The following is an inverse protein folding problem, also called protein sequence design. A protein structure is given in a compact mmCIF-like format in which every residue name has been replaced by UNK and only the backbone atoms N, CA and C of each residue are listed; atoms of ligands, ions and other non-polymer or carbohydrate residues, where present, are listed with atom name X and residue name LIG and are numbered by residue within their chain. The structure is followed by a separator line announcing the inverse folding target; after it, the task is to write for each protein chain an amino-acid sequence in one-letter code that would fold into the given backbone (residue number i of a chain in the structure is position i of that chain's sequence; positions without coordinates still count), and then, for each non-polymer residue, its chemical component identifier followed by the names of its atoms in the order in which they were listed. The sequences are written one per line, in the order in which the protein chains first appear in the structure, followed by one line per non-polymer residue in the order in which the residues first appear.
data_IF_680768088126
#
_entry.id   IF_680768088126
#
_cell.length_a   1.000
_cell.length_b   1.000
_cell.length_c   1.000
_cell.angle_alpha   90.00
_cell.angle_beta   90.00
_cell.angle_gamma   90.00
#
_symmetry.space_group_name_H-M   'P 1'
#
loop_
_entity.id
_entity.type
_entity.pdbx_description
1 polymer ?
2 non-polymer ?
3 non-polymer ?
4 non-polymer ?
5 non-polymer ?
6 water ?
#
# COMPACT_ATOMS: atom_id res chain seq x y z
N UNK A 2 0.76 -36.30 -9.21
CA UNK A 2 1.47 -34.96 -9.13
C UNK A 2 0.60 -33.73 -8.73
N UNK A 3 0.91 -33.18 -7.55
CA UNK A 3 0.20 -32.04 -7.03
C UNK A 3 0.44 -30.78 -7.93
N UNK A 4 -0.47 -29.81 -7.91
CA UNK A 4 -0.22 -28.52 -8.53
C UNK A 4 0.30 -27.62 -7.46
N UNK A 5 1.36 -26.92 -7.74
CA UNK A 5 1.75 -25.96 -6.65
C UNK A 5 0.93 -24.68 -6.75
N UNK A 6 0.51 -24.11 -5.60
CA UNK A 6 0.02 -22.73 -5.58
C UNK A 6 1.01 -21.78 -4.88
N UNK A 7 1.60 -20.92 -5.68
CA UNK A 7 2.55 -19.96 -5.23
C UNK A 7 1.86 -18.61 -4.84
N UNK A 8 1.81 -18.34 -3.52
CA UNK A 8 1.18 -17.12 -2.99
C UNK A 8 2.31 -16.12 -2.91
N UNK A 9 2.13 -14.94 -3.51
CA UNK A 9 3.03 -13.84 -3.23
C UNK A 9 2.27 -12.81 -2.38
N UNK A 10 2.09 -11.57 -2.88
CA UNK A 10 1.33 -10.59 -2.13
C UNK A 10 -0.15 -10.91 -2.31
N UNK A 11 -0.55 -12.10 -1.84
CA UNK A 11 -1.95 -12.51 -1.88
C UNK A 11 -2.12 -13.59 -0.86
N UNK A 12 -1.86 -13.20 0.37
CA UNK A 12 -1.87 -14.15 1.46
C UNK A 12 -3.29 -14.41 2.01
N UNK A 13 -4.12 -15.07 1.19
CA UNK A 13 -5.53 -15.31 1.52
C UNK A 13 -5.99 -16.55 0.81
N UNK A 14 -7.05 -17.14 1.32
CA UNK A 14 -7.81 -18.21 0.66
C UNK A 14 -8.96 -17.71 -0.25
N UNK A 15 -9.55 -16.56 0.08
CA UNK A 15 -10.79 -16.08 -0.54
C UNK A 15 -10.47 -15.26 -1.81
N UNK A 16 -11.32 -15.39 -2.82
CA UNK A 16 -11.13 -14.67 -4.09
C UNK A 16 -9.69 -14.84 -4.56
N UNK A 17 -9.25 -16.12 -4.69
CA UNK A 17 -7.88 -16.42 -5.09
C UNK A 17 -7.74 -17.24 -6.34
N UNK A 18 -7.74 -16.57 -7.53
CA UNK A 18 -7.86 -17.26 -8.82
C UNK A 18 -6.81 -18.34 -9.03
N UNK A 19 -5.55 -18.11 -8.68
CA UNK A 19 -4.61 -19.24 -8.92
C UNK A 19 -4.92 -20.47 -8.04
N UNK A 20 -5.36 -20.23 -6.81
CA UNK A 20 -5.72 -21.29 -5.88
C UNK A 20 -6.87 -22.13 -6.44
N UNK A 21 -7.96 -21.47 -6.86
CA UNK A 21 -9.04 -22.20 -7.54
C UNK A 21 -8.66 -22.87 -8.86
N UNK A 22 -7.98 -22.17 -9.75
CA UNK A 22 -7.58 -22.70 -11.09
C UNK A 22 -6.82 -24.03 -10.92
N UNK A 23 -5.98 -24.10 -9.88
CA UNK A 23 -5.24 -25.34 -9.53
C UNK A 23 -6.16 -26.36 -8.85
N UNK A 24 -6.95 -25.91 -7.88
CA UNK A 24 -7.80 -26.84 -7.17
C UNK A 24 -8.76 -27.62 -8.11
N UNK A 25 -9.33 -26.97 -9.14
CA UNK A 25 -10.17 -27.71 -10.12
C UNK A 25 -9.43 -28.76 -10.98
N UNK A 26 -8.11 -28.72 -11.05
CA UNK A 26 -7.38 -29.69 -11.90
C UNK A 26 -6.91 -30.91 -11.09
N UNK A 27 -6.71 -30.75 -9.78
CA UNK A 27 -6.10 -31.76 -8.91
C UNK A 27 -5.60 -31.23 -7.57
N UNK A 28 -5.00 -32.14 -6.78
CA UNK A 28 -4.59 -31.82 -5.41
C UNK A 28 -3.56 -30.72 -5.41
N UNK A 29 -3.54 -29.90 -4.36
CA UNK A 29 -2.61 -28.79 -4.32
C UNK A 29 -1.69 -28.81 -3.09
N UNK A 30 -0.65 -27.98 -3.15
CA UNK A 30 0.28 -27.72 -2.06
C UNK A 30 0.69 -26.25 -2.37
N UNK A 31 0.44 -25.40 -1.38
CA UNK A 31 0.81 -23.97 -1.49
C UNK A 31 2.27 -23.75 -1.10
N UNK A 32 2.78 -22.62 -1.53
CA UNK A 32 4.19 -22.28 -1.32
C UNK A 32 4.26 -20.78 -1.18
N UNK A 33 4.95 -20.36 -0.12
CA UNK A 33 5.54 -19.06 -0.08
C UNK A 33 7.07 -19.14 -0.08
N UNK A 34 7.68 -18.13 -0.69
CA UNK A 34 9.13 -17.97 -0.68
C UNK A 34 9.38 -16.61 -0.06
N UNK A 35 10.24 -16.59 1.00
CA UNK A 35 10.69 -15.38 1.67
C UNK A 35 11.91 -14.92 0.87
N UNK A 36 11.69 -13.88 0.09
CA UNK A 36 12.57 -13.47 -0.96
C UNK A 36 13.37 -12.34 -0.46
N UNK A 37 14.70 -12.45 -0.47
CA UNK A 37 15.48 -11.28 0.07
C UNK A 37 15.12 -9.95 -0.71
N UNK A 38 14.74 -10.05 -1.99
CA UNK A 38 14.37 -8.84 -2.74
C UNK A 38 13.20 -8.08 -2.09
N UNK A 39 12.36 -8.76 -1.31
CA UNK A 39 11.23 -8.03 -0.62
C UNK A 39 11.57 -7.87 0.86
N UNK A 40 12.43 -8.74 1.42
CA UNK A 40 12.53 -8.73 2.86
C UNK A 40 13.76 -8.11 3.46
N UNK A 41 14.70 -7.66 2.66
CA UNK A 41 15.64 -6.74 3.22
C UNK A 41 15.04 -5.31 3.30
N UNK A 42 14.27 -5.06 4.36
CA UNK A 42 13.51 -3.80 4.56
C UNK A 42 13.40 -3.62 6.06
N UNK A 43 12.57 -2.73 6.59
CA UNK A 43 12.66 -2.47 8.06
C UNK A 43 12.05 -3.66 8.92
N UNK A 44 12.51 -3.79 10.19
CA UNK A 44 11.88 -4.89 11.00
C UNK A 44 10.34 -4.90 10.98
N UNK A 45 9.67 -3.73 11.10
CA UNK A 45 8.19 -3.71 11.12
C UNK A 45 7.54 -4.41 9.88
N UNK A 46 8.17 -4.33 8.70
CA UNK A 46 7.53 -4.83 7.51
C UNK A 46 7.93 -6.28 7.32
N UNK A 47 9.18 -6.68 7.63
CA UNK A 47 9.54 -8.10 7.66
C UNK A 47 8.56 -8.84 8.60
N UNK A 48 8.31 -8.33 9.80
CA UNK A 48 7.42 -9.04 10.71
C UNK A 48 5.93 -9.10 10.18
N UNK A 49 5.41 -7.98 9.68
CA UNK A 49 4.07 -7.95 9.17
C UNK A 49 3.93 -8.97 8.09
N UNK A 50 4.87 -9.01 7.16
CA UNK A 50 4.80 -10.04 6.09
C UNK A 50 4.87 -11.46 6.72
N UNK A 51 5.85 -11.68 7.60
CA UNK A 51 6.07 -13.03 8.08
C UNK A 51 4.84 -13.53 8.92
N UNK A 52 4.27 -12.66 9.76
CA UNK A 52 3.10 -13.04 10.56
C UNK A 52 1.85 -13.37 9.74
N UNK A 53 1.56 -12.60 8.71
CA UNK A 53 0.62 -13.00 7.63
C UNK A 53 0.92 -14.33 6.88
N UNK A 54 2.17 -14.68 6.69
CA UNK A 54 2.48 -16.01 6.15
C UNK A 54 2.08 -16.97 7.19
N UNK A 55 2.43 -16.66 8.45
CA UNK A 55 2.15 -17.59 9.54
C UNK A 55 0.65 -17.77 9.64
N UNK A 56 -0.12 -16.71 9.50
CA UNK A 56 -1.54 -16.90 9.58
C UNK A 56 -1.96 -17.68 8.32
N UNK A 57 -1.26 -17.57 7.20
CA UNK A 57 -1.81 -18.26 6.04
C UNK A 57 -1.66 -19.80 6.20
N UNK A 58 -0.52 -20.23 6.77
CA UNK A 58 -0.36 -21.65 7.13
C UNK A 58 -1.37 -22.15 8.16
N UNK A 59 -1.67 -21.32 9.17
CA UNK A 59 -2.67 -21.73 10.16
C UNK A 59 -3.97 -21.97 9.43
N UNK A 60 -4.22 -21.12 8.42
CA UNK A 60 -5.43 -21.20 7.59
C UNK A 60 -5.46 -22.47 6.74
N UNK A 61 -4.29 -22.83 6.20
CA UNK A 61 -4.20 -24.12 5.47
C UNK A 61 -4.36 -25.26 6.51
N UNK A 62 -3.53 -25.27 7.57
CA UNK A 62 -3.57 -26.36 8.57
C UNK A 62 -4.99 -26.54 9.01
N UNK A 63 -5.77 -25.45 9.13
CA UNK A 63 -7.12 -25.56 9.73
C UNK A 63 -8.15 -26.24 8.79
N UNK A 64 -7.85 -26.18 7.47
CA UNK A 64 -8.70 -26.79 6.47
C UNK A 64 -8.07 -28.08 5.98
N UNK A 65 -6.95 -28.50 6.59
CA UNK A 65 -6.50 -29.88 6.47
C UNK A 65 -5.40 -29.90 5.40
N UNK A 66 -4.98 -28.72 4.87
CA UNK A 66 -3.92 -28.67 3.80
C UNK A 66 -2.48 -28.22 4.16
N UNK A 67 -1.65 -28.06 3.12
CA UNK A 67 -0.20 -27.90 3.28
C UNK A 67 0.38 -26.63 2.56
N UNK A 68 1.18 -25.83 3.27
CA UNK A 68 1.78 -24.56 2.78
C UNK A 68 3.26 -24.75 3.13
N UNK A 69 4.08 -25.01 2.14
CA UNK A 69 5.54 -24.85 2.25
C UNK A 69 5.95 -23.37 2.48
N UNK A 70 6.98 -23.14 3.26
CA UNK A 70 7.58 -21.79 3.26
C UNK A 70 9.07 -21.97 3.13
N UNK A 71 9.67 -21.40 2.11
CA UNK A 71 11.08 -21.62 1.87
C UNK A 71 11.67 -20.24 1.80
N UNK A 72 12.98 -20.20 1.93
CA UNK A 72 13.69 -18.94 2.02
C UNK A 72 14.81 -18.91 0.94
N UNK A 73 14.92 -17.80 0.20
CA UNK A 73 15.99 -17.58 -0.82
C UNK A 73 15.41 -17.07 -2.15
N UNK A 74 16.12 -17.28 -3.28
CA UNK A 74 15.62 -16.61 -4.49
C UNK A 74 14.46 -17.40 -5.13
N UNK A 75 13.33 -16.74 -5.57
CA UNK A 75 12.20 -17.51 -6.17
C UNK A 75 12.61 -18.52 -7.30
N UNK A 76 13.60 -18.15 -8.15
CA UNK A 76 14.01 -18.96 -9.32
C UNK A 76 14.89 -20.09 -8.90
N UNK A 77 15.23 -20.10 -7.62
CA UNK A 77 15.97 -21.21 -7.01
C UNK A 77 15.08 -22.05 -6.13
N UNK A 78 14.12 -21.42 -5.47
CA UNK A 78 13.17 -22.19 -4.62
C UNK A 78 11.89 -22.70 -5.22
N UNK A 79 11.30 -21.97 -6.16
CA UNK A 79 10.10 -22.53 -6.80
C UNK A 79 10.54 -23.82 -7.54
N UNK A 80 11.66 -23.78 -8.30
CA UNK A 80 12.02 -25.09 -8.89
C UNK A 80 12.31 -26.18 -7.88
N UNK A 81 13.01 -25.86 -6.81
CA UNK A 81 13.24 -26.85 -5.77
C UNK A 81 11.97 -27.48 -5.20
N UNK A 82 10.99 -26.68 -4.85
CA UNK A 82 9.75 -27.26 -4.35
C UNK A 82 9.01 -27.99 -5.48
N UNK A 83 9.09 -27.49 -6.72
CA UNK A 83 8.61 -28.30 -7.86
C UNK A 83 9.22 -29.70 -7.92
N UNK A 84 10.55 -29.81 -7.78
CA UNK A 84 11.20 -31.12 -7.92
C UNK A 84 10.78 -31.87 -6.70
N UNK A 85 11.00 -31.34 -5.50
CA UNK A 85 10.72 -32.14 -4.29
C UNK A 85 9.33 -32.60 -4.16
N UNK A 86 8.40 -31.94 -4.82
CA UNK A 86 7.04 -32.48 -4.75
C UNK A 86 6.63 -33.23 -5.97
N UNK A 87 7.43 -33.16 -7.03
CA UNK A 87 7.01 -33.64 -8.35
C UNK A 87 5.82 -32.91 -8.93
N UNK A 88 5.80 -31.58 -8.81
CA UNK A 88 4.54 -30.89 -9.19
C UNK A 88 4.39 -30.97 -10.68
N UNK A 89 3.15 -30.99 -11.21
CA UNK A 89 2.96 -30.99 -12.68
C UNK A 89 2.99 -29.54 -13.18
N UNK A 90 2.71 -28.59 -12.30
CA UNK A 90 2.67 -27.20 -12.77
C UNK A 90 2.61 -26.25 -11.60
N UNK A 91 2.90 -24.98 -11.81
CA UNK A 91 2.79 -24.03 -10.70
C UNK A 91 1.83 -22.95 -11.15
N UNK A 92 1.04 -22.40 -10.21
CA UNK A 92 0.05 -21.36 -10.48
C UNK A 92 0.25 -20.12 -9.65
N UNK A 93 0.01 -18.94 -10.21
CA UNK A 93 0.16 -17.70 -9.39
C UNK A 93 -0.60 -16.53 -10.03
N UNK A 94 -0.69 -15.39 -9.35
CA UNK A 94 -1.40 -14.20 -9.86
C UNK A 94 -0.39 -13.34 -10.60
N UNK A 95 -0.75 -12.95 -11.85
CA UNK A 95 0.18 -12.10 -12.63
C UNK A 95 0.64 -10.88 -11.85
N UNK A 96 1.88 -10.43 -12.08
CA UNK A 96 2.34 -9.19 -11.46
C UNK A 96 2.82 -8.29 -12.56
N UNK A 97 2.28 -7.09 -12.64
CA UNK A 97 2.73 -6.25 -13.79
C UNK A 97 3.85 -5.24 -13.44
N UNK A 98 4.52 -5.45 -12.31
CA UNK A 98 5.61 -4.61 -11.87
C UNK A 98 6.97 -5.08 -12.36
N UNK A 99 7.95 -4.16 -12.30
CA UNK A 99 9.18 -4.48 -13.03
C UNK A 99 9.92 -5.59 -12.34
N UNK A 100 9.65 -5.80 -11.06
CA UNK A 100 10.34 -6.92 -10.39
C UNK A 100 9.56 -8.20 -10.58
N UNK A 101 8.23 -8.10 -10.41
CA UNK A 101 7.30 -9.09 -10.86
C UNK A 101 7.67 -9.68 -12.20
N UNK A 102 7.83 -8.85 -13.20
CA UNK A 102 8.13 -9.38 -14.53
C UNK A 102 9.46 -10.05 -14.54
N UNK A 103 10.42 -9.49 -13.82
CA UNK A 103 11.80 -10.01 -13.88
C UNK A 103 11.87 -11.34 -13.16
N UNK A 104 11.30 -11.42 -11.96
CA UNK A 104 11.35 -12.67 -11.18
C UNK A 104 10.55 -13.79 -11.93
N UNK A 105 9.25 -13.53 -12.16
CA UNK A 105 8.46 -14.38 -13.01
C UNK A 105 9.09 -14.84 -14.34
N UNK A 106 9.84 -13.96 -15.02
CA UNK A 106 10.62 -14.42 -16.20
C UNK A 106 11.67 -15.48 -15.87
N UNK A 107 12.54 -15.15 -14.92
CA UNK A 107 13.53 -16.03 -14.37
C UNK A 107 12.95 -17.30 -13.79
N UNK A 108 11.83 -17.24 -13.06
CA UNK A 108 11.30 -18.54 -12.58
C UNK A 108 10.87 -19.43 -13.74
N UNK A 109 10.33 -18.83 -14.78
CA UNK A 109 9.76 -19.63 -15.86
C UNK A 109 10.86 -20.32 -16.68
N UNK A 110 12.04 -19.73 -16.68
CA UNK A 110 13.15 -20.37 -17.35
C UNK A 110 13.69 -21.55 -16.57
N UNK A 111 13.88 -21.38 -15.27
CA UNK A 111 14.45 -22.46 -14.47
C UNK A 111 13.48 -23.60 -14.20
N UNK A 112 12.17 -23.33 -14.17
CA UNK A 112 11.15 -24.39 -14.03
C UNK A 112 11.12 -25.26 -15.27
N UNK A 113 11.13 -26.55 -15.09
CA UNK A 113 10.90 -27.52 -16.19
C UNK A 113 9.43 -27.90 -16.49
N UNK A 114 8.48 -27.32 -15.76
CA UNK A 114 7.04 -27.56 -15.90
C UNK A 114 6.40 -26.16 -16.02
N UNK A 115 5.18 -26.08 -16.54
CA UNK A 115 4.64 -24.76 -16.80
C UNK A 115 4.53 -23.87 -15.57
N UNK A 116 4.52 -22.55 -15.80
CA UNK A 116 4.16 -21.54 -14.78
C UNK A 116 2.92 -20.80 -15.31
N UNK A 117 1.73 -21.03 -14.73
CA UNK A 117 0.51 -20.48 -15.30
C UNK A 117 0.14 -19.29 -14.43
N UNK A 118 0.13 -18.07 -14.97
CA UNK A 118 -0.20 -16.86 -14.17
C UNK A 118 -1.63 -16.40 -14.48
N UNK A 119 -2.38 -15.99 -13.49
CA UNK A 119 -3.74 -15.55 -13.67
C UNK A 119 -3.89 -14.09 -13.17
N UNK A 120 -4.85 -13.34 -13.79
CA UNK A 120 -5.10 -11.95 -13.47
C UNK A 120 -5.42 -11.83 -12.01
N UNK A 121 -4.74 -10.93 -11.33
CA UNK A 121 -5.04 -10.72 -9.95
C UNK A 121 -6.46 -10.06 -9.87
N UNK A 122 -7.28 -10.35 -8.84
CA UNK A 122 -8.49 -9.53 -8.87
C UNK A 122 -8.34 -8.02 -8.53
N UNK A 123 -8.91 -7.18 -9.37
CA UNK A 123 -8.77 -5.71 -9.32
C UNK A 123 -10.19 -5.18 -9.63
N UNK A 124 -10.45 -3.92 -9.31
CA UNK A 124 -11.63 -3.17 -9.74
C UNK A 124 -11.41 -2.78 -11.17
N UNK A 125 -10.24 -2.30 -11.51
CA UNK A 125 -9.86 -2.08 -12.89
C UNK A 125 -8.40 -2.53 -13.05
N UNK A 126 -8.04 -3.06 -14.20
CA UNK A 126 -6.66 -3.63 -14.31
C UNK A 126 -5.58 -2.52 -14.57
N UNK A 127 -4.30 -2.78 -14.31
CA UNK A 127 -3.33 -1.65 -14.54
C UNK A 127 -2.80 -1.61 -15.94
N UNK A 128 -3.17 -2.61 -16.75
CA UNK A 128 -2.51 -2.69 -18.05
C UNK A 128 -3.40 -2.51 -19.17
N UNK A 129 -4.31 -1.56 -19.02
CA UNK A 129 -5.25 -1.22 -20.10
C UNK A 129 -4.54 -0.53 -21.30
N UNK A 130 -5.11 -0.67 -22.52
CA UNK A 130 -4.54 0.00 -23.69
C UNK A 130 -4.30 1.51 -23.43
N UNK A 131 -5.33 2.31 -23.17
CA UNK A 131 -5.12 3.76 -22.98
C UNK A 131 -4.44 4.10 -21.67
N UNK A 132 -3.64 5.18 -21.71
CA UNK A 132 -2.88 5.74 -20.58
C UNK A 132 -3.49 7.05 -19.99
N UNK A 133 -4.15 7.06 -18.81
CA UNK A 133 -4.74 8.34 -18.28
C UNK A 133 -3.81 8.95 -17.21
N UNK A 134 -3.68 10.27 -17.09
CA UNK A 134 -2.97 10.85 -15.91
C UNK A 134 -3.98 11.42 -14.93
N UNK A 135 -5.23 11.44 -15.36
CA UNK A 135 -6.32 11.94 -14.54
C UNK A 135 -7.17 10.79 -14.00
N UNK A 136 -7.61 10.90 -12.75
CA UNK A 136 -8.35 9.84 -12.14
C UNK A 136 -9.76 9.73 -12.77
N UNK A 137 -10.39 10.86 -13.13
CA UNK A 137 -11.82 10.84 -13.42
C UNK A 137 -12.00 10.00 -14.68
N UNK A 138 -11.32 10.35 -15.79
CA UNK A 138 -11.52 9.55 -17.02
C UNK A 138 -11.24 8.04 -16.80
N UNK A 139 -10.19 7.74 -16.07
CA UNK A 139 -9.90 6.39 -15.64
C UNK A 139 -11.05 5.72 -14.85
N UNK A 140 -11.57 6.39 -13.82
CA UNK A 140 -12.58 5.77 -12.96
C UNK A 140 -13.87 5.48 -13.72
N UNK A 141 -14.11 6.18 -14.81
CA UNK A 141 -15.37 5.96 -15.57
C UNK A 141 -15.51 4.60 -16.21
N UNK A 142 -14.39 3.91 -16.45
CA UNK A 142 -14.37 2.59 -17.12
C UNK A 142 -14.96 1.59 -16.12
N UNK A 143 -15.11 1.97 -14.86
CA UNK A 143 -15.53 1.02 -13.85
C UNK A 143 -17.02 0.99 -13.76
N UNK A 144 -17.55 -0.21 -13.70
CA UNK A 144 -19.00 -0.36 -13.78
C UNK A 144 -19.58 -1.03 -12.57
N UNK A 145 -18.84 -1.15 -11.44
CA UNK A 145 -19.21 -2.06 -10.34
C UNK A 145 -18.43 -3.39 -10.30
N UNK A 146 -18.24 -3.97 -9.11
CA UNK A 146 -17.36 -5.12 -8.84
C UNK A 146 -17.94 -6.36 -9.53
N UNK A 147 -17.14 -7.23 -10.17
CA UNK A 147 -17.59 -8.61 -10.46
C UNK A 147 -17.69 -9.49 -9.14
N UNK A 148 -18.48 -10.57 -9.12
CA UNK A 148 -18.52 -11.34 -7.84
C UNK A 148 -17.16 -11.95 -7.42
N UNK A 149 -16.81 -11.89 -6.12
CA UNK A 149 -15.61 -12.57 -5.73
C UNK A 149 -15.75 -14.07 -5.78
N UNK A 150 -14.63 -14.80 -5.81
CA UNK A 150 -14.68 -16.28 -5.93
C UNK A 150 -14.67 -16.86 -4.51
N UNK A 151 -15.35 -18.00 -4.32
CA UNK A 151 -15.42 -18.56 -2.92
C UNK A 151 -14.01 -18.94 -2.40
N UNK A 152 -13.81 -19.13 -1.07
CA UNK A 152 -12.54 -19.82 -0.69
C UNK A 152 -12.73 -21.34 -0.90
N UNK A 153 -11.61 -22.14 -0.83
CA UNK A 153 -11.87 -23.57 -0.88
C UNK A 153 -12.64 -23.89 0.35
N UNK A 154 -13.28 -25.05 0.41
CA UNK A 154 -13.85 -25.46 1.66
C UNK A 154 -12.93 -26.17 2.53
N UNK A 155 -12.16 -27.09 1.98
CA UNK A 155 -11.29 -27.92 2.78
C UNK A 155 -10.20 -28.30 1.79
N UNK A 156 -8.96 -28.44 2.21
CA UNK A 156 -7.90 -28.52 1.27
C UNK A 156 -7.39 -29.94 1.30
N UNK A 157 -6.83 -30.42 0.19
CA UNK A 157 -6.37 -31.83 0.30
C UNK A 157 -5.08 -31.96 1.16
N UNK A 158 -4.85 -33.14 1.71
CA UNK A 158 -3.76 -33.41 2.56
C UNK A 158 -2.41 -33.40 1.76
N UNK A 159 -1.34 -32.86 2.34
CA UNK A 159 -0.05 -32.85 1.63
C UNK A 159 1.03 -32.67 2.69
N UNK A 160 2.29 -32.95 2.34
CA UNK A 160 3.35 -32.82 3.38
C UNK A 160 3.70 -31.31 3.52
N UNK A 161 4.26 -30.90 4.65
CA UNK A 161 4.45 -29.48 4.87
C UNK A 161 5.94 -29.32 5.16
N UNK A 162 6.63 -28.36 4.54
CA UNK A 162 8.07 -28.06 4.86
C UNK A 162 8.32 -26.56 5.02
N UNK A 163 9.34 -26.21 5.80
CA UNK A 163 9.76 -24.83 5.94
C UNK A 163 9.54 -24.26 7.33
N UNK A 164 10.41 -23.34 7.75
CA UNK A 164 10.24 -22.64 9.05
C UNK A 164 9.86 -21.18 8.81
N UNK A 165 8.98 -20.61 9.65
CA UNK A 165 8.66 -19.19 9.56
C UNK A 165 9.36 -18.39 10.62
N UNK A 166 10.47 -17.77 10.28
CA UNK A 166 11.11 -17.25 11.43
C UNK A 166 10.30 -16.11 12.12
N UNK A 167 10.75 -15.77 13.32
CA UNK A 167 10.03 -14.85 14.16
C UNK A 167 10.85 -13.62 14.29
N UNK A 168 10.30 -12.45 13.93
CA UNK A 168 11.08 -11.20 14.06
C UNK A 168 10.45 -10.13 14.88
N UNK A 169 11.25 -9.22 15.42
CA UNK A 169 10.76 -8.25 16.40
C UNK A 169 10.18 -7.11 15.60
N UNK A 170 8.86 -6.89 15.63
CA UNK A 170 8.40 -5.79 14.75
C UNK A 170 8.88 -4.45 15.28
N UNK A 171 9.23 -4.38 16.56
CA UNK A 171 9.54 -3.11 17.24
C UNK A 171 8.31 -2.34 17.67
N UNK A 172 7.13 -2.72 17.17
CA UNK A 172 5.93 -2.04 17.61
C UNK A 172 4.75 -3.03 17.60
N UNK A 173 3.60 -2.60 18.14
CA UNK A 173 2.35 -3.39 18.20
C UNK A 173 1.76 -3.55 16.82
N UNK A 174 1.48 -4.78 16.40
CA UNK A 174 0.91 -5.00 15.06
C UNK A 174 -0.56 -5.25 15.05
N UNK A 175 -1.24 -5.06 13.90
CA UNK A 175 -2.67 -5.45 13.90
C UNK A 175 -2.88 -6.96 14.08
N UNK A 176 -4.11 -7.41 14.20
CA UNK A 176 -4.29 -8.84 14.17
C UNK A 176 -4.06 -9.47 12.72
N UNK A 177 -3.03 -10.35 12.57
CA UNK A 177 -2.64 -10.87 11.23
C UNK A 177 -3.61 -11.90 10.63
N UNK A 178 -3.70 -12.01 9.28
CA UNK A 178 -4.56 -13.05 8.68
C UNK A 178 -5.93 -12.62 8.17
N UNK A 179 -6.50 -13.35 7.22
CA UNK A 179 -7.75 -12.90 6.65
C UNK A 179 -8.98 -13.09 7.55
N UNK A 180 -8.87 -13.91 8.58
CA UNK A 180 -9.97 -13.87 9.51
C UNK A 180 -10.14 -12.51 10.28
N UNK A 181 -9.03 -11.96 10.74
CA UNK A 181 -9.04 -10.60 11.24
C UNK A 181 -9.44 -9.55 10.19
N UNK A 182 -8.87 -9.63 9.01
CA UNK A 182 -9.21 -8.68 7.96
C UNK A 182 -10.72 -8.70 7.60
N UNK A 183 -11.32 -9.89 7.42
CA UNK A 183 -12.77 -9.92 7.09
C UNK A 183 -13.65 -9.48 8.27
N UNK A 184 -13.29 -9.82 9.52
CA UNK A 184 -14.01 -9.16 10.67
C UNK A 184 -13.93 -7.65 10.63
N UNK A 185 -12.75 -7.12 10.29
CA UNK A 185 -12.55 -5.67 10.29
C UNK A 185 -13.42 -5.05 9.21
N UNK A 186 -13.38 -5.66 8.04
CA UNK A 186 -14.21 -5.18 6.96
C UNK A 186 -15.70 -5.16 7.34
N UNK A 187 -16.19 -6.18 8.02
CA UNK A 187 -17.65 -6.24 8.20
C UNK A 187 -18.05 -5.21 9.28
N UNK A 188 -17.19 -5.00 10.30
CA UNK A 188 -17.44 -3.95 11.35
C UNK A 188 -17.48 -2.58 10.69
N UNK A 189 -16.45 -2.35 9.87
CA UNK A 189 -16.40 -1.12 9.14
C UNK A 189 -17.67 -0.94 8.28
N UNK A 190 -18.04 -1.93 7.50
CA UNK A 190 -19.10 -1.68 6.55
C UNK A 190 -20.35 -1.47 7.40
N UNK A 191 -20.31 -2.00 8.60
CA UNK A 191 -21.54 -2.02 9.37
C UNK A 191 -21.63 -0.75 10.23
N UNK A 192 -20.51 -0.34 10.85
CA UNK A 192 -20.58 0.84 11.75
C UNK A 192 -20.14 2.19 11.12
N UNK A 193 -19.06 2.19 10.32
CA UNK A 193 -18.66 3.49 9.78
C UNK A 193 -19.07 3.87 8.38
N UNK A 194 -19.46 2.90 7.57
CA UNK A 194 -19.71 3.19 6.17
C UNK A 194 -20.67 4.38 5.95
N UNK A 195 -21.85 4.39 6.64
CA UNK A 195 -22.79 5.50 6.42
C UNK A 195 -22.13 6.86 6.46
N UNK A 196 -21.05 7.04 7.20
CA UNK A 196 -20.56 8.41 7.43
C UNK A 196 -19.20 8.67 6.74
N UNK A 197 -18.77 7.69 5.95
CA UNK A 197 -17.42 7.69 5.41
C UNK A 197 -17.13 9.04 4.73
N UNK A 198 -18.12 9.62 4.10
CA UNK A 198 -17.82 10.63 3.10
C UNK A 198 -17.70 11.93 3.88
N UNK A 199 -18.47 11.97 4.97
CA UNK A 199 -18.36 13.03 6.01
C UNK A 199 -17.11 12.90 6.90
N UNK A 200 -16.56 11.69 7.02
CA UNK A 200 -15.58 11.42 8.06
C UNK A 200 -14.12 11.09 7.56
N UNK A 201 -13.95 10.84 6.25
CA UNK A 201 -12.71 10.33 5.66
C UNK A 201 -11.48 11.18 5.86
N UNK A 202 -11.67 12.50 5.98
CA UNK A 202 -10.63 13.50 6.10
C UNK A 202 -10.18 13.93 7.54
N UNK A 203 -10.63 13.26 8.59
CA UNK A 203 -10.09 13.59 9.90
C UNK A 203 -8.59 13.24 9.93
N UNK A 204 -7.88 13.73 10.93
CA UNK A 204 -6.48 13.49 11.01
C UNK A 204 -6.21 12.22 11.73
N UNK A 205 -7.15 11.82 12.60
CA UNK A 205 -7.04 10.56 13.37
C UNK A 205 -7.35 9.29 12.55
N UNK A 206 -7.99 9.50 11.38
CA UNK A 206 -8.17 8.48 10.38
C UNK A 206 -9.18 7.52 10.85
N UNK A 207 -9.94 7.96 11.87
CA UNK A 207 -10.83 7.07 12.66
C UNK A 207 -12.21 6.88 12.02
N UNK A 208 -12.51 7.73 11.01
CA UNK A 208 -13.65 7.44 10.13
C UNK A 208 -13.45 6.51 8.94
N UNK A 209 -12.23 5.97 8.74
CA UNK A 209 -11.94 4.93 7.75
C UNK A 209 -11.72 3.49 8.28
N UNK A 210 -11.33 2.59 7.38
CA UNK A 210 -11.52 1.16 7.65
C UNK A 210 -10.30 0.67 8.38
N UNK A 211 -9.21 1.43 8.19
CA UNK A 211 -7.92 0.96 8.61
C UNK A 211 -7.58 -0.42 8.06
N UNK A 212 -7.80 -0.65 6.77
CA UNK A 212 -7.55 -2.00 6.21
C UNK A 212 -6.34 -2.02 5.25
N UNK A 213 -5.77 -0.84 4.94
CA UNK A 213 -4.59 -0.83 4.12
C UNK A 213 -3.50 -1.86 4.49
N UNK A 214 -3.26 -2.11 5.79
CA UNK A 214 -2.14 -3.04 6.02
C UNK A 214 -2.47 -4.40 5.37
N UNK A 215 -3.75 -4.75 5.34
CA UNK A 215 -4.20 -5.99 4.74
C UNK A 215 -4.20 -5.98 3.23
N UNK A 216 -4.62 -4.85 2.59
CA UNK A 216 -4.67 -4.74 1.10
C UNK A 216 -3.25 -4.77 0.53
N UNK A 217 -2.28 -4.39 1.32
CA UNK A 217 -0.92 -4.33 0.83
C UNK A 217 -0.29 -5.72 0.62
N UNK A 218 -0.61 -6.68 1.50
CA UNK A 218 -0.18 -8.05 1.32
C UNK A 218 -1.25 -8.88 0.60
N UNK A 219 -2.33 -8.24 0.16
CA UNK A 219 -3.35 -9.03 -0.51
C UNK A 219 -4.04 -9.99 0.44
N UNK A 220 -4.02 -9.70 1.76
CA UNK A 220 -4.74 -10.45 2.74
C UNK A 220 -6.23 -10.20 2.59
N UNK A 221 -6.60 -9.10 1.92
CA UNK A 221 -8.01 -8.87 1.61
C UNK A 221 -8.03 -8.49 0.17
N UNK A 222 -9.06 -8.93 -0.58
CA UNK A 222 -9.10 -8.76 -2.00
C UNK A 222 -9.78 -7.46 -2.29
N UNK A 223 -9.23 -6.65 -3.24
CA UNK A 223 -10.00 -5.40 -3.44
C UNK A 223 -11.33 -5.67 -4.13
N UNK A 224 -11.48 -6.77 -4.87
CA UNK A 224 -12.77 -6.97 -5.52
C UNK A 224 -13.80 -7.50 -4.51
N UNK A 225 -13.35 -8.24 -3.48
CA UNK A 225 -14.29 -8.63 -2.42
C UNK A 225 -14.76 -7.39 -1.61
N UNK A 226 -13.81 -6.54 -1.16
CA UNK A 226 -14.15 -5.33 -0.42
C UNK A 226 -15.17 -4.50 -1.17
N UNK A 227 -14.93 -4.25 -2.47
CA UNK A 227 -15.83 -3.38 -3.28
C UNK A 227 -17.23 -4.04 -3.45
N UNK A 228 -17.22 -5.33 -3.80
CA UNK A 228 -18.44 -6.06 -4.07
C UNK A 228 -19.29 -5.97 -2.82
N UNK A 229 -18.65 -6.18 -1.69
CA UNK A 229 -19.36 -6.09 -0.41
C UNK A 229 -19.90 -4.71 -0.06
N UNK A 230 -19.12 -3.64 -0.35
CA UNK A 230 -19.62 -2.25 -0.14
C UNK A 230 -20.77 -1.96 -1.11
N UNK A 231 -20.71 -2.60 -2.27
CA UNK A 231 -21.74 -2.42 -3.24
C UNK A 231 -23.08 -3.10 -2.88
N UNK A 232 -23.00 -4.21 -2.16
CA UNK A 232 -24.18 -4.81 -1.57
C UNK A 232 -24.78 -3.99 -0.41
N UNK A 233 -23.92 -3.36 0.40
CA UNK A 233 -24.47 -2.61 1.50
C UNK A 233 -25.12 -1.40 0.90
N UNK A 234 -24.42 -0.78 -0.06
CA UNK A 234 -24.95 0.37 -0.86
C UNK A 234 -25.10 1.65 -0.05
N UNK A 235 -25.83 2.63 -0.54
CA UNK A 235 -25.97 3.92 0.18
C UNK A 235 -24.83 4.84 -0.20
N UNK A 236 -24.69 5.95 0.53
CA UNK A 236 -23.73 7.01 0.11
C UNK A 236 -22.24 6.74 0.46
N UNK A 237 -22.01 6.42 1.73
CA UNK A 237 -20.66 6.10 2.13
C UNK A 237 -20.11 5.17 1.05
N UNK A 238 -21.01 4.35 0.49
CA UNK A 238 -20.57 3.14 -0.25
C UNK A 238 -19.87 3.51 -1.51
N UNK A 239 -20.44 4.51 -2.23
CA UNK A 239 -19.82 4.97 -3.47
C UNK A 239 -18.42 5.57 -3.30
N UNK A 240 -18.21 6.20 -2.16
CA UNK A 240 -17.07 7.08 -2.00
C UNK A 240 -15.97 6.18 -1.48
N UNK A 241 -16.35 5.17 -0.71
CA UNK A 241 -15.32 4.29 -0.17
C UNK A 241 -14.69 3.56 -1.36
N UNK A 242 -15.56 3.22 -2.32
CA UNK A 242 -15.11 2.37 -3.40
C UNK A 242 -14.31 3.20 -4.41
N UNK A 243 -14.58 4.48 -4.41
CA UNK A 243 -13.85 5.39 -5.21
C UNK A 243 -12.40 5.44 -4.65
N UNK A 244 -12.24 5.21 -3.33
CA UNK A 244 -10.91 5.16 -2.77
C UNK A 244 -10.20 3.87 -3.11
N UNK A 245 -10.92 2.76 -3.09
CA UNK A 245 -10.26 1.52 -3.52
C UNK A 245 -9.74 1.76 -4.93
N UNK A 246 -10.55 2.46 -5.76
CA UNK A 246 -10.15 2.76 -7.15
C UNK A 246 -8.87 3.62 -7.24
N UNK A 247 -8.63 4.50 -6.26
CA UNK A 247 -7.38 5.23 -6.27
C UNK A 247 -6.19 4.32 -6.07
N UNK A 248 -6.39 3.17 -5.44
CA UNK A 248 -5.31 2.16 -5.38
C UNK A 248 -5.03 1.51 -6.77
N UNK A 249 -6.07 1.06 -7.47
CA UNK A 249 -5.83 0.49 -8.79
C UNK A 249 -5.17 1.52 -9.74
N UNK A 250 -5.61 2.78 -9.65
CA UNK A 250 -5.11 3.89 -10.48
C UNK A 250 -3.59 4.13 -10.24
N UNK A 251 -3.17 4.12 -8.97
CA UNK A 251 -1.72 3.99 -8.63
C UNK A 251 -0.91 2.91 -9.34
N UNK A 252 -1.44 1.70 -9.48
CA UNK A 252 -0.80 0.70 -10.36
C UNK A 252 -0.94 1.04 -11.85
N UNK A 253 -2.12 1.53 -12.26
CA UNK A 253 -2.24 2.04 -13.63
C UNK A 253 -1.10 3.08 -14.00
N UNK A 254 -0.73 3.94 -13.06
CA UNK A 254 0.15 5.05 -13.47
C UNK A 254 1.54 4.47 -13.56
N UNK A 255 1.91 3.64 -12.59
CA UNK A 255 3.29 3.16 -12.57
C UNK A 255 3.58 2.21 -13.70
N UNK A 256 2.53 1.57 -14.21
CA UNK A 256 2.67 0.72 -15.36
C UNK A 256 2.89 1.48 -16.67
N UNK A 257 2.11 2.54 -16.88
CA UNK A 257 2.15 3.27 -18.16
C UNK A 257 3.24 4.33 -18.08
N UNK A 258 3.65 4.66 -16.88
CA UNK A 258 4.54 5.82 -16.72
C UNK A 258 5.70 5.40 -15.79
N UNK A 259 6.46 4.33 -16.16
CA UNK A 259 7.48 3.65 -15.31
C UNK A 259 8.52 4.60 -14.81
N UNK A 260 8.72 5.69 -15.59
CA UNK A 260 9.85 6.62 -15.39
C UNK A 260 9.46 7.57 -14.34
N UNK A 261 8.18 7.59 -14.10
CA UNK A 261 7.65 8.21 -12.91
C UNK A 261 8.42 7.81 -11.63
N UNK A 262 8.97 6.61 -11.56
CA UNK A 262 9.69 6.25 -10.30
C UNK A 262 11.05 7.00 -10.18
N UNK A 263 11.47 7.66 -11.27
CA UNK A 263 12.70 8.42 -11.27
C UNK A 263 12.51 9.91 -11.16
N UNK A 264 11.37 10.39 -11.66
CA UNK A 264 11.19 11.83 -11.88
C UNK A 264 9.72 12.17 -11.93
N UNK A 265 9.40 13.41 -11.57
CA UNK A 265 8.06 13.94 -11.63
C UNK A 265 7.44 13.61 -12.99
N UNK A 266 6.26 12.99 -12.96
CA UNK A 266 5.30 12.91 -14.05
C UNK A 266 5.17 14.20 -14.87
N UNK A 267 5.11 15.36 -14.23
CA UNK A 267 5.03 16.59 -15.00
C UNK A 267 6.44 17.07 -15.45
N UNK A 268 6.70 17.05 -16.79
CA UNK A 268 7.98 17.47 -17.41
C UNK A 268 8.40 18.80 -16.89
N UNK A 269 7.45 19.68 -16.58
CA UNK A 269 7.87 21.01 -16.16
C UNK A 269 8.59 21.00 -14.81
N UNK A 270 8.41 19.96 -13.99
CA UNK A 270 9.12 19.85 -12.69
C UNK A 270 10.44 19.09 -12.62
N UNK A 271 10.97 18.63 -13.77
CA UNK A 271 12.10 17.67 -13.79
C UNK A 271 13.39 18.36 -13.45
N UNK A 272 13.43 19.65 -13.72
CA UNK A 272 14.52 20.47 -13.20
C UNK A 272 14.09 21.36 -12.01
N UNK A 273 13.67 20.78 -10.91
CA UNK A 273 13.34 21.65 -9.78
C UNK A 273 14.51 21.58 -8.81
N UNK A 274 14.89 22.73 -8.23
CA UNK A 274 16.09 22.69 -7.41
C UNK A 274 15.84 22.33 -5.94
N UNK A 275 15.64 21.03 -5.66
CA UNK A 275 15.74 20.45 -4.30
C UNK A 275 17.05 20.85 -3.61
N UNK A 276 16.98 20.99 -2.30
CA UNK A 276 18.09 21.42 -1.55
C UNK A 276 18.25 20.28 -0.58
N UNK A 277 19.18 19.38 -0.88
CA UNK A 277 19.46 18.34 0.10
C UNK A 277 20.07 19.09 1.28
N UNK A 278 19.94 18.50 2.46
CA UNK A 278 20.25 19.23 3.70
C UNK A 278 19.95 18.31 4.90
N UNK A 279 21.00 17.64 5.38
CA UNK A 279 20.86 16.58 6.35
C UNK A 279 20.10 17.14 7.57
N UNK A 280 20.51 18.30 8.07
CA UNK A 280 19.96 18.81 9.33
C UNK A 280 18.43 18.70 9.27
N UNK A 281 17.86 19.31 8.23
CA UNK A 281 16.42 19.38 7.92
C UNK A 281 15.68 18.06 7.57
N UNK A 282 16.25 17.26 6.68
CA UNK A 282 15.77 15.88 6.58
C UNK A 282 15.51 15.19 7.98
N UNK A 283 16.48 15.26 8.86
CA UNK A 283 16.33 14.62 10.17
C UNK A 283 15.15 15.16 10.99
N UNK A 284 14.89 16.46 10.89
CA UNK A 284 13.82 17.05 11.70
C UNK A 284 12.38 16.76 11.17
N UNK A 285 12.22 16.75 9.85
CA UNK A 285 11.03 16.17 9.24
C UNK A 285 10.88 14.69 9.63
N UNK A 286 11.94 13.91 9.32
CA UNK A 286 11.94 12.47 9.49
C UNK A 286 11.48 12.02 10.90
N UNK A 287 11.92 12.77 11.92
CA UNK A 287 11.79 12.41 13.35
C UNK A 287 10.64 13.24 13.99
N UNK A 288 9.81 13.88 13.17
CA UNK A 288 8.82 14.88 13.62
C UNK A 288 9.31 15.93 14.62
N UNK A 289 10.38 16.67 14.29
CA UNK A 289 10.86 17.77 15.20
C UNK A 289 10.92 19.13 14.51
N UNK A 290 9.89 19.49 13.72
CA UNK A 290 10.02 20.55 12.73
C UNK A 290 9.51 21.84 13.35
N UNK A 291 8.73 21.63 14.42
CA UNK A 291 8.21 22.70 15.23
C UNK A 291 6.79 22.95 14.83
N UNK A 292 6.30 22.18 13.85
CA UNK A 292 4.93 22.37 13.34
C UNK A 292 3.91 21.36 13.92
N UNK A 293 3.06 21.79 14.87
CA UNK A 293 2.33 20.73 15.64
C UNK A 293 1.84 19.54 14.77
N UNK A 294 1.33 19.86 13.59
CA UNK A 294 0.67 18.89 12.77
C UNK A 294 1.65 17.91 12.09
N UNK A 295 2.85 18.38 11.78
CA UNK A 295 3.78 17.52 11.10
C UNK A 295 4.52 16.64 12.10
N UNK A 296 4.77 17.17 13.30
CA UNK A 296 5.40 16.31 14.27
C UNK A 296 4.44 15.28 14.93
N UNK A 297 3.16 15.58 14.99
CA UNK A 297 2.20 14.54 15.35
C UNK A 297 2.17 13.42 14.32
N UNK A 298 2.05 13.81 13.05
CA UNK A 298 2.01 12.82 11.98
C UNK A 298 3.33 12.06 12.01
N UNK A 299 4.47 12.73 11.97
CA UNK A 299 5.68 11.96 11.89
C UNK A 299 5.87 11.05 13.09
N UNK A 300 5.41 11.48 14.27
CA UNK A 300 5.52 10.64 15.47
C UNK A 300 4.56 9.49 15.65
N UNK A 301 3.33 9.64 15.15
CA UNK A 301 2.45 8.51 15.04
C UNK A 301 2.99 7.40 14.10
N UNK A 302 3.39 7.77 12.88
CA UNK A 302 4.09 6.87 11.93
C UNK A 302 5.28 6.12 12.52
N UNK A 303 6.13 6.82 13.25
CA UNK A 303 7.24 6.15 13.94
C UNK A 303 6.78 5.11 14.91
N UNK A 304 5.85 5.47 15.78
CA UNK A 304 5.37 4.58 16.85
C UNK A 304 4.47 3.50 16.28
N UNK A 305 3.74 3.79 15.20
CA UNK A 305 2.56 2.90 14.83
C UNK A 305 2.61 2.17 13.48
N UNK A 306 3.34 2.67 12.49
CA UNK A 306 3.31 2.06 11.21
C UNK A 306 2.09 2.51 10.42
N UNK A 307 1.31 3.41 11.01
CA UNK A 307 0.08 3.87 10.36
C UNK A 307 -0.14 5.36 10.46
N UNK A 308 -0.83 5.90 9.47
CA UNK A 308 -1.07 7.31 9.33
C UNK A 308 -2.34 7.47 8.45
N UNK A 309 -3.18 8.47 8.77
CA UNK A 309 -4.44 8.70 8.01
C UNK A 309 -4.07 9.30 6.63
N UNK A 310 -4.97 9.19 5.63
CA UNK A 310 -4.78 9.93 4.37
C UNK A 310 -4.48 11.43 4.53
N UNK A 311 -5.26 12.10 5.38
CA UNK A 311 -5.10 13.52 5.61
C UNK A 311 -3.79 13.91 6.39
N UNK A 312 -3.26 13.01 7.24
CA UNK A 312 -1.98 13.35 7.86
C UNK A 312 -0.87 13.11 6.82
N UNK A 313 -1.00 12.01 6.07
CA UNK A 313 0.03 11.67 5.10
C UNK A 313 0.21 12.77 4.06
N UNK A 314 -0.88 13.29 3.53
CA UNK A 314 -0.85 14.28 2.45
C UNK A 314 -0.26 15.62 2.94
N UNK A 315 -0.65 16.03 4.15
CA UNK A 315 0.10 17.02 4.97
C UNK A 315 1.56 16.71 5.31
N UNK A 316 1.85 15.60 5.96
CA UNK A 316 3.27 15.32 6.32
C UNK A 316 4.18 15.29 5.09
N UNK A 317 3.69 14.65 4.03
CA UNK A 317 4.43 14.52 2.79
C UNK A 317 4.61 15.81 1.95
N UNK A 318 3.55 16.62 1.82
CA UNK A 318 3.66 17.89 1.13
C UNK A 318 4.59 18.86 1.87
N UNK A 319 4.57 18.73 3.19
CA UNK A 319 5.33 19.67 3.92
C UNK A 319 6.80 19.52 3.51
N UNK A 320 7.31 18.28 3.52
CA UNK A 320 8.71 18.02 3.10
C UNK A 320 9.05 18.62 1.74
N UNK A 321 8.21 18.35 0.76
CA UNK A 321 8.41 18.88 -0.58
C UNK A 321 8.20 20.37 -0.66
N UNK A 322 7.08 20.88 -0.15
CA UNK A 322 6.75 22.28 -0.49
C UNK A 322 7.32 23.31 0.47
N UNK A 323 7.46 22.95 1.74
CA UNK A 323 7.90 23.91 2.73
C UNK A 323 9.37 23.64 3.01
N UNK A 324 9.79 22.39 2.94
CA UNK A 324 11.21 22.10 3.16
C UNK A 324 12.00 21.90 1.87
N UNK A 325 11.31 21.76 0.75
CA UNK A 325 11.98 21.53 -0.53
C UNK A 325 12.97 20.41 -0.50
N UNK A 326 12.69 19.36 0.30
CA UNK A 326 13.58 18.19 0.41
C UNK A 326 13.49 17.32 -0.84
N UNK A 327 14.55 16.58 -1.23
CA UNK A 327 14.30 15.86 -2.47
C UNK A 327 13.27 14.72 -2.26
N UNK A 328 12.22 14.68 -3.08
CA UNK A 328 11.24 13.63 -3.01
C UNK A 328 11.79 12.17 -2.88
N UNK A 329 12.73 11.72 -3.73
CA UNK A 329 13.07 10.31 -3.65
C UNK A 329 13.56 9.93 -2.23
N UNK A 330 14.51 10.67 -1.68
CA UNK A 330 14.91 10.31 -0.36
C UNK A 330 13.66 10.15 0.56
N UNK A 331 12.80 11.16 0.59
CA UNK A 331 11.68 11.20 1.57
C UNK A 331 10.72 10.04 1.40
N UNK A 332 10.46 9.75 0.15
CA UNK A 332 9.29 9.02 -0.09
C UNK A 332 9.65 7.52 0.11
N UNK A 333 10.88 7.17 -0.24
CA UNK A 333 11.50 5.99 0.31
C UNK A 333 11.40 5.84 1.79
N UNK A 334 11.85 6.82 2.55
CA UNK A 334 11.95 6.65 4.03
C UNK A 334 10.52 6.51 4.60
N UNK A 335 9.58 7.23 3.99
CA UNK A 335 8.19 7.15 4.35
C UNK A 335 7.66 5.74 4.23
N UNK A 336 7.96 5.07 3.13
CA UNK A 336 7.31 3.81 2.77
C UNK A 336 7.82 2.68 3.70
N UNK A 337 9.10 2.77 4.02
CA UNK A 337 9.74 1.96 5.07
C UNK A 337 9.16 2.07 6.49
N UNK A 338 8.50 3.19 6.79
CA UNK A 338 7.85 3.29 8.09
C UNK A 338 6.45 2.68 8.13
N UNK A 339 5.89 2.40 6.96
CA UNK A 339 4.46 2.08 6.89
C UNK A 339 4.27 0.56 6.81
N UNK A 340 3.38 -0.03 7.63
CA UNK A 340 3.04 -1.45 7.37
C UNK A 340 2.46 -1.66 5.99
N UNK A 341 1.77 -0.65 5.50
CA UNK A 341 0.95 -0.83 4.29
C UNK A 341 1.75 -0.27 3.12
N UNK A 342 3.02 0.08 3.38
CA UNK A 342 3.88 0.77 2.40
C UNK A 342 3.95 -0.01 1.10
N UNK A 343 3.70 0.68 0.01
CA UNK A 343 3.40 -0.01 -1.23
C UNK A 343 3.96 0.90 -2.29
N UNK A 344 5.01 0.43 -2.93
CA UNK A 344 5.79 1.28 -3.81
C UNK A 344 4.94 2.24 -4.70
N UNK A 345 4.13 1.68 -5.57
CA UNK A 345 3.29 2.45 -6.50
C UNK A 345 2.33 3.45 -5.79
N UNK A 346 1.78 3.07 -4.65
CA UNK A 346 0.73 3.82 -4.04
C UNK A 346 1.37 4.96 -3.34
N UNK A 347 2.45 4.67 -2.65
CA UNK A 347 3.22 5.70 -1.96
C UNK A 347 3.80 6.67 -3.00
N UNK A 348 4.16 6.18 -4.20
CA UNK A 348 4.71 7.12 -5.23
C UNK A 348 3.57 8.04 -5.73
N UNK A 349 2.43 7.45 -5.98
CA UNK A 349 1.29 8.18 -6.39
C UNK A 349 0.91 9.22 -5.37
N UNK A 350 0.87 8.85 -4.09
CA UNK A 350 0.73 9.86 -3.01
C UNK A 350 1.76 11.01 -2.98
N UNK A 351 3.06 10.67 -3.08
CA UNK A 351 4.11 11.69 -3.05
C UNK A 351 3.94 12.60 -4.24
N UNK A 352 3.68 12.01 -5.43
CA UNK A 352 3.47 12.88 -6.61
C UNK A 352 2.20 13.75 -6.62
N UNK A 353 1.19 13.31 -5.90
CA UNK A 353 -0.04 14.05 -5.76
C UNK A 353 0.17 15.18 -4.75
N UNK A 354 0.46 14.80 -3.50
CA UNK A 354 0.70 15.74 -2.40
C UNK A 354 1.74 16.78 -2.82
N UNK A 355 2.83 16.30 -3.45
CA UNK A 355 3.98 17.10 -3.78
C UNK A 355 3.86 17.95 -5.04
N UNK A 356 2.77 17.79 -5.78
CA UNK A 356 2.47 18.72 -6.84
C UNK A 356 3.36 18.43 -8.02
N UNK A 357 3.55 17.16 -8.35
CA UNK A 357 4.50 16.78 -9.40
C UNK A 357 3.82 15.90 -10.46
N UNK A 358 2.50 15.82 -10.38
CA UNK A 358 1.77 15.77 -11.59
C UNK A 358 0.82 14.61 -11.64
N UNK A 359 0.64 13.91 -10.50
CA UNK A 359 -0.53 13.06 -10.42
C UNK A 359 -1.81 13.82 -10.56
N UNK A 360 -2.66 13.39 -11.50
CA UNK A 360 -4.06 13.89 -11.55
C UNK A 360 -4.08 15.42 -11.61
N UNK A 361 -3.03 16.01 -12.16
CA UNK A 361 -3.12 17.42 -12.51
C UNK A 361 -3.35 18.21 -11.17
N UNK A 362 -2.95 17.61 -10.05
CA UNK A 362 -3.07 18.38 -8.82
C UNK A 362 -2.20 19.65 -8.94
N UNK A 363 -2.81 20.82 -8.70
CA UNK A 363 -2.10 22.02 -9.16
C UNK A 363 -1.03 22.33 -8.14
N UNK A 364 0.11 22.82 -8.63
CA UNK A 364 1.16 23.30 -7.75
C UNK A 364 0.63 24.31 -6.70
N UNK A 365 -0.32 25.15 -7.05
CA UNK A 365 -0.65 26.25 -6.16
C UNK A 365 -1.26 25.82 -4.83
N UNK A 366 -1.78 24.61 -4.77
CA UNK A 366 -2.42 24.17 -3.53
C UNK A 366 -1.41 23.97 -2.38
N UNK A 367 -1.24 24.98 -1.51
CA UNK A 367 -0.37 24.82 -0.33
C UNK A 367 -1.14 24.75 1.00
N UNK A 368 -1.08 23.58 1.64
CA UNK A 368 -1.57 23.42 3.01
C UNK A 368 -0.99 24.48 3.93
N UNK A 369 -1.87 25.35 4.43
CA UNK A 369 -1.64 26.05 5.66
C UNK A 369 -1.81 25.08 6.80
N UNK A 370 -0.74 24.89 7.57
CA UNK A 370 -0.63 23.76 8.49
C UNK A 370 -1.49 23.90 9.76
N UNK A 371 -1.71 25.11 10.24
CA UNK A 371 -2.62 25.33 11.39
C UNK A 371 -4.13 25.27 10.99
N UNK A 372 -4.49 26.09 10.01
CA UNK A 372 -5.71 25.82 9.22
C UNK A 372 -6.02 24.29 9.08
N UNK A 373 -5.08 23.53 8.52
CA UNK A 373 -5.32 22.09 8.29
C UNK A 373 -5.69 21.39 9.60
N UNK A 374 -5.06 21.86 10.66
CA UNK A 374 -5.26 21.32 11.97
C UNK A 374 -6.59 21.71 12.55
N UNK A 375 -7.04 22.94 12.30
CA UNK A 375 -8.33 23.37 12.90
C UNK A 375 -9.55 22.77 12.20
N UNK A 376 -9.48 22.60 10.88
CA UNK A 376 -10.53 21.93 10.10
C UNK A 376 -10.58 20.40 10.29
N UNK A 377 -9.53 19.73 10.76
CA UNK A 377 -9.54 18.24 10.74
C UNK A 377 -9.28 17.45 12.04
N UNK A 378 -9.40 18.14 13.15
CA UNK A 378 -9.21 17.61 14.50
C UNK A 378 -9.94 18.45 15.62
N UNK A 379 -11.29 18.55 15.56
CA UNK A 379 -12.01 19.80 15.90
C UNK A 379 -11.73 20.36 17.32
N UNK A 380 -11.65 19.47 18.33
CA UNK A 380 -11.19 19.83 19.69
C UNK A 380 -9.89 19.17 20.22
N UNK A 381 -8.89 19.09 19.37
CA UNK A 381 -7.55 18.82 19.86
C UNK A 381 -7.16 17.37 20.13
N UNK A 382 -8.12 16.45 20.10
CA UNK A 382 -7.86 15.19 20.76
C UNK A 382 -6.59 14.55 20.14
N UNK A 383 -6.41 14.76 18.83
CA UNK A 383 -5.42 13.96 18.05
C UNK A 383 -4.10 14.53 18.42
N UNK A 384 -3.99 15.85 18.31
CA UNK A 384 -2.73 16.59 18.60
C UNK A 384 -2.20 16.34 20.01
N UNK A 385 -3.10 16.10 20.95
CA UNK A 385 -2.72 15.86 22.32
C UNK A 385 -2.26 14.41 22.53
N UNK A 386 -2.74 13.50 21.68
CA UNK A 386 -2.29 12.09 21.74
C UNK A 386 -0.88 11.93 21.17
N UNK A 387 -0.46 12.79 20.23
CA UNK A 387 0.82 12.51 19.53
C UNK A 387 1.89 13.53 19.68
N UNK A 388 1.57 14.75 20.13
CA UNK A 388 2.60 15.74 20.48
C UNK A 388 2.11 16.81 21.43
N UNK A 389 1.77 16.44 22.67
CA UNK A 389 1.24 17.43 23.60
C UNK A 389 2.27 18.50 24.03
N UNK A 390 3.47 18.44 23.46
CA UNK A 390 4.46 19.54 23.54
C UNK A 390 3.75 20.81 23.15
N UNK A 391 2.85 20.66 22.19
CA UNK A 391 2.25 21.78 21.50
C UNK A 391 0.86 22.05 22.08
N UNK A 392 0.60 23.32 22.46
CA UNK A 392 -0.65 23.77 23.08
C UNK A 392 -1.73 24.01 22.03
N UNK A 393 -1.33 24.17 20.77
CA UNK A 393 -2.26 24.19 19.63
C UNK A 393 -1.44 23.97 18.35
N UNK A 394 -2.13 23.97 17.20
CA UNK A 394 -1.50 23.95 15.85
C UNK A 394 -0.70 25.23 15.48
N UNK A 395 -0.64 26.20 16.40
CA UNK A 395 0.32 27.30 16.27
C UNK A 395 1.74 26.78 16.35
N UNK A 396 2.55 27.08 15.32
CA UNK A 396 3.95 26.66 15.27
C UNK A 396 4.84 27.38 16.33
N UNK A 397 5.98 26.74 16.65
CA UNK A 397 6.76 26.92 17.90
C UNK A 397 8.22 26.65 17.60
N UNK A 398 8.98 27.73 17.37
CA UNK A 398 10.31 27.67 16.73
C UNK A 398 10.34 26.62 15.63
N UNK A 399 9.53 26.82 14.56
CA UNK A 399 9.58 26.08 13.26
C UNK A 399 10.96 26.14 12.59
N UNK A 400 11.44 25.01 12.04
CA UNK A 400 12.78 24.94 11.41
C UNK A 400 12.95 25.83 10.16
N UNK A 401 11.85 26.20 9.50
CA UNK A 401 11.80 27.43 8.65
C UNK A 401 10.68 28.41 9.06
N UNK A 402 10.78 29.67 8.61
CA UNK A 402 9.59 30.54 8.50
C UNK A 402 8.59 30.03 7.45
N UNK A 403 7.35 29.82 7.85
CA UNK A 403 6.36 29.20 6.99
C UNK A 403 6.00 30.05 5.76
N UNK A 404 5.74 31.33 5.97
CA UNK A 404 5.42 32.18 4.84
C UNK A 404 6.63 32.41 3.96
N UNK A 405 7.79 32.58 4.58
CA UNK A 405 8.97 32.83 3.77
C UNK A 405 9.03 31.73 2.74
N UNK A 406 8.55 30.55 3.15
CA UNK A 406 8.84 29.27 2.50
C UNK A 406 7.64 28.86 1.61
N UNK A 407 6.43 29.07 2.11
CA UNK A 407 5.29 29.21 1.22
C UNK A 407 5.62 30.21 0.11
N UNK A 408 5.98 31.45 0.44
CA UNK A 408 6.25 32.43 -0.64
C UNK A 408 7.40 31.91 -1.53
N UNK A 409 8.37 31.25 -0.93
CA UNK A 409 9.49 30.72 -1.70
C UNK A 409 9.03 29.72 -2.79
N UNK A 410 8.34 28.64 -2.36
CA UNK A 410 7.91 27.57 -3.30
C UNK A 410 7.06 28.06 -4.49
N UNK A 411 5.87 28.63 -4.17
CA UNK A 411 5.01 29.33 -5.14
C UNK A 411 5.82 30.11 -6.20
N UNK A 412 6.94 30.69 -5.77
CA UNK A 412 7.79 31.51 -6.65
C UNK A 412 8.65 30.66 -7.61
N UNK A 413 9.47 29.78 -7.06
CA UNK A 413 10.30 28.86 -7.87
C UNK A 413 9.35 28.13 -8.81
N UNK A 414 8.19 27.79 -8.27
CA UNK A 414 7.26 26.88 -8.92
C UNK A 414 6.44 27.49 -10.06
N UNK A 415 6.13 28.78 -10.00
CA UNK A 415 5.35 29.44 -11.06
C UNK A 415 6.14 29.69 -12.35
N UNK A 416 7.47 29.87 -12.23
CA UNK A 416 8.41 29.86 -13.39
C UNK A 416 8.35 28.58 -14.22
N UNK A 417 9.11 27.58 -13.79
CA UNK A 417 8.84 26.18 -14.09
C UNK A 417 7.43 25.95 -14.72
N UNK A 418 6.37 26.14 -13.93
CA UNK A 418 5.05 25.43 -14.08
C UNK A 418 4.29 25.94 -15.26
N UNK A 419 4.12 27.27 -15.30
CA UNK A 419 3.39 27.94 -16.37
C UNK A 419 4.17 29.17 -16.86
N UNK A 420 5.47 28.99 -17.13
CA UNK A 420 6.34 30.07 -17.60
C UNK A 420 7.21 29.67 -18.78
X LIG B 1 -0.40 -20.08 -19.55
X LIG C 1 -16.17 -13.95 -10.79
X LIG D 1 -9.85 3.88 3.70
X LIG D 1 -10.68 2.93 4.57
X LIG D 1 -10.29 5.34 3.81
X LIG D 1 -9.88 3.44 2.15
X LIG D 1 -10.22 2.13 1.68
X LIG D 1 -8.98 1.57 0.94
X LIG D 1 -8.81 2.20 -0.35
X LIG D 1 -7.64 1.81 1.67
X LIG D 1 -7.22 0.87 2.64
X LIG D 1 -6.63 1.84 0.53
X LIG D 1 -6.21 0.53 0.24
X LIG D 1 -7.41 2.41 -0.64
X LIG D 1 -7.06 3.84 -0.63
X LIG D 1 -7.62 4.82 0.20
X LIG D 1 -7.04 6.01 -0.17
X LIG D 1 -6.13 5.80 -1.17
X LIG D 1 -5.26 6.65 -1.85
X LIG D 1 -5.20 7.96 -1.58
X LIG D 1 -4.46 6.14 -2.86
X LIG D 1 -4.44 4.78 -3.07
X LIG D 1 -5.29 3.96 -2.40
X LIG D 1 -6.14 4.44 -1.47
X LIG D 1 -1.65 3.71 0.93
X LIG D 1 -1.07 2.48 1.03
X LIG D 1 -1.91 1.64 1.19
X LIG D 1 0.30 2.21 0.99
X LIG D 1 1.17 3.33 0.87
X LIG D 1 2.43 3.16 0.84
X LIG D 1 0.54 4.62 0.76
X LIG D 1 1.32 5.77 0.75
X LIG D 1 0.73 7.02 0.80
X LIG D 1 1.54 8.14 0.66
X LIG D 1 0.95 9.41 0.54
X LIG D 1 1.77 10.65 0.82
X LIG D 1 -0.44 9.52 0.54
X LIG D 1 -1.10 10.88 0.54
X LIG D 1 -1.26 8.37 0.53
X LIG D 1 -0.69 7.15 0.73
X LIG D 1 -1.51 6.06 0.79
X LIG D 1 -0.86 4.81 0.83
X LIG D 1 -2.94 6.21 0.32
X LIG D 1 -3.90 6.31 1.53
X LIG D 1 -3.41 7.36 2.36
X LIG D 1 -3.95 5.07 2.43
X LIG D 1 -3.99 3.76 1.83
X LIG D 1 -5.09 5.26 3.45
X LIG D 1 -4.60 6.13 4.43
X LIG D 1 -5.35 3.93 4.15
X LIG D 1 -6.17 4.13 5.30
X LIG D 1 -7.58 3.30 5.36
X LIG D 1 -7.24 1.80 5.19
X LIG D 1 -8.39 3.65 6.56
X LIG D 1 -8.29 3.80 4.02
X LIG E 1 6.10 -11.71 -1.86
X LIG E 1 6.86 -12.87 -1.81
X LIG E 1 6.60 -13.76 -2.66
X LIG E 1 7.84 -13.09 -0.90
X LIG E 1 8.11 -12.17 0.03
X LIG E 1 8.99 -12.38 0.92
X LIG E 1 7.33 -10.90 0.00
X LIG E 1 7.48 -9.98 0.94
X LIG E 1 6.77 -8.82 0.97
X LIG E 1 7.04 -7.90 1.96
X LIG E 1 6.36 -6.70 1.99
X LIG E 1 6.62 -5.70 3.11
X LIG E 1 5.37 -6.42 0.89
X LIG E 1 5.14 -7.31 -0.13
X LIG E 1 5.86 -8.49 -0.13
X LIG E 1 5.56 -9.50 -1.05
X LIG E 1 6.35 -10.66 -1.06
X LIG E 1 4.83 -9.04 -2.23
X LIG E 1 5.77 -8.70 -3.32
X LIG E 1 5.84 -7.25 -3.38
X LIG E 1 5.30 -9.45 -4.57
X LIG E 1 6.32 -9.74 -5.53
X LIG E 1 4.23 -8.75 -5.36
X LIG E 1 3.04 -9.38 -4.85
X LIG E 1 4.37 -9.24 -6.79
X LIG E 1 4.37 -4.55 0.90
X LIG E 1 3.47 -10.38 -6.86
X LIG F 1 5.75 -23.10 16.10
X LIG F 1 4.96 -23.00 17.41
X LIG F 1 6.13 -21.63 15.94
X LIG F 1 4.86 -23.58 14.94
X LIG F 1 7.00 -24.01 16.07
X LIG G 1 10.75 -1.99 0.14
X LIG G 1 10.57 -2.59 1.52
X LIG G 1 11.95 -1.01 0.12
X LIG G 1 9.51 -1.22 -0.36
X LIG G 1 11.06 -3.17 -0.73
#
# INVERSE_FOLDING_TARGET
MGPLLVWHRGDLRLHDHPALLEALARGPVVGLVVLDPNNLKTTPRRRAWFLENVRALREAYRARGGALWVLEGLPWEKVPEAARRLKAKAVYALTSHTPYGRYRDGRVREALPVPLHLLPAPHLLPPDLPRAYRVYTPFSRLYRGAAPPLPPPEALPKGPEEGEIPREDPGLPLPEPGEEAALAGLRAFLEAKLPRYAEERDRLDGEGGSRLSPYFALGVLSPRLAAWEAERRGGEGARKWVAELLWRDFSYHLLYHFPWMAERPLDPRFQAFPWQEDEALFQAWYEGKTGVPLVDAAMRELHATGFLSNRARMNAAQFAVKHLLLPWKRCEEAFRHLLLDGDRAVNLQGWQWAGGLGVDAAPYFRVFNPVLQGERHDPEGRWLKRWAPEYPSYAPKDPVVDLEEARRRYLRLARDLARG
CL CL
CL CL
FAD PA O1A O2A O5B C5B C4B O4B C3B O3B C2B O2B C1B N9A C8A N7A C5A C6A N6A N1A C2A N3A C4A N1 C2 O2 N3 C4 O4 C4X N5 C5X C6 C7 C7M C8 C8M C9 C9A N10 C10 C1' C2' O2' C3' O3' C4' O4' C5' O5' P O1P O2P O3P
IRF N1 C2 O2 N3 C4 O4 C4A N5 C5A C6 C7 C7M C8 C9 C9A N10 C10 C1' C2' O2' C3' O3' C4' O4' C5' I8 O5'
PO4 P O1 O2 O3 O4
PO4 P O1 O2 O3 O4
#
